data_IF_643012214016
#
_entry.id   IF_643012214016
#
_cell.length_a   1.000
_cell.length_b   1.000
_cell.length_c   1.000
_cell.angle_alpha   90.00
_cell.angle_beta   90.00
_cell.angle_gamma   90.00
#
_symmetry.space_group_name_H-M   'P 1'
#
loop_
_entity.id
_entity.type
_entity.pdbx_description
1 polymer ?
#
# COMPACT_ATOMS: atom_id res chain seq x y z
N UNK A 1 28.90 50.15 27.77
CA UNK A 1 29.54 49.10 26.89
C UNK A 1 28.11 47.87 26.40
N UNK A 2 27.19 48.26 25.39
CA UNK A 2 25.71 47.21 25.03
C UNK A 2 26.64 45.31 24.30
N UNK A 3 26.43 45.06 24.96
CA UNK A 3 26.86 43.58 24.69
C UNK A 3 25.49 43.03 23.42
N UNK A 4 25.97 42.88 22.41
CA UNK A 4 25.25 42.62 21.11
C UNK A 4 24.64 41.15 21.49
N UNK A 5 23.45 40.78 21.61
CA UNK A 5 23.31 39.51 21.99
C UNK A 5 22.78 38.69 20.29
N UNK A 6 23.86 38.22 20.01
CA UNK A 6 23.80 37.62 18.58
C UNK A 6 23.08 36.37 18.82
N UNK A 7 22.05 36.51 18.10
CA UNK A 7 20.93 35.55 17.59
C UNK A 7 21.53 34.58 17.21
N UNK A 8 21.57 33.16 18.05
CA UNK A 8 21.89 31.77 17.30
C UNK A 8 20.56 31.58 15.83
N UNK A 9 21.56 31.60 15.18
CA UNK A 9 20.68 30.85 14.20
C UNK A 9 20.48 29.33 14.21
N UNK A 10 18.81 28.93 14.95
CA UNK A 10 18.78 28.27 15.08
C UNK A 10 18.94 27.10 13.77
N UNK A 11 19.03 26.50 13.46
CA UNK A 11 19.15 25.29 12.24
C UNK A 11 17.72 24.67 12.38
N UNK A 12 16.88 25.69 11.43
CA UNK A 12 15.43 24.94 11.23
C UNK A 12 15.74 23.86 10.63
N UNK A 13 15.87 22.75 11.39
CA UNK A 13 15.65 21.01 11.17
C UNK A 13 14.65 21.01 10.20
N UNK A 14 14.67 20.72 8.41
CA UNK A 14 13.80 21.23 8.01
C UNK A 14 13.08 19.43 8.10
N UNK A 15 12.04 19.19 9.37
CA UNK A 15 11.40 17.91 9.29
C UNK A 15 10.82 17.91 8.15
N UNK A 16 11.36 17.03 7.44
CA UNK A 16 10.34 16.25 6.08
C UNK A 16 9.49 15.53 6.90
N UNK A 17 8.14 16.25 6.04
CA UNK A 17 6.98 16.23 6.32
C UNK A 17 6.54 14.55 5.79
N UNK A 18 6.89 13.79 6.41
CA UNK A 18 6.29 12.69 5.98
C UNK A 18 5.13 12.54 5.75
N UNK A 19 4.01 12.15 4.96
CA UNK A 19 2.80 11.99 4.96
C UNK A 19 2.47 10.97 6.05
N UNK A 20 1.71 11.05 6.87
CA UNK A 20 1.22 10.01 7.82
C UNK A 20 0.69 8.93 7.14
N UNK A 21 0.04 8.57 6.09
CA UNK A 21 -0.39 7.75 4.84
C UNK A 21 0.54 6.69 4.39
N UNK A 22 2.33 7.07 3.78
CA UNK A 22 3.19 6.81 3.30
C UNK A 22 3.34 5.15 3.92
N UNK A 23 3.29 5.19 5.41
CA UNK A 23 3.44 4.12 5.52
C UNK A 23 2.38 2.78 4.95
N UNK A 24 1.47 3.02 4.56
CA UNK A 24 0.50 2.26 4.16
C UNK A 24 0.80 1.58 2.57
N UNK A 25 1.54 2.56 1.49
CA UNK A 25 1.62 2.37 0.02
C UNK A 25 2.97 1.82 0.03
N UNK A 26 2.86 0.64 0.32
CA UNK A 26 4.17 -0.45 0.02
C UNK A 26 3.98 -0.86 -0.95
N UNK A 27 4.99 -1.55 -2.19
CA UNK A 27 4.59 -2.51 -3.68
C UNK A 27 3.60 -3.42 -3.57
N UNK A 28 3.68 -4.03 -2.21
CA UNK A 28 2.67 -5.41 -2.19
C UNK A 28 1.15 -4.71 -1.81
N UNK A 29 0.96 -3.90 -1.27
CA UNK A 29 -0.41 -3.53 -1.15
C UNK A 29 -1.15 -2.88 -2.73
N UNK A 30 -0.30 -2.52 -2.91
CA UNK A 30 -0.57 -2.18 -4.46
C UNK A 30 -1.59 -3.04 -5.36
N UNK A 31 -0.51 -4.19 -5.46
CA UNK A 31 -1.22 -5.51 -5.70
C UNK A 31 -1.91 -6.27 -5.19
N UNK A 32 -2.45 -5.78 -4.34
CA UNK A 32 -3.70 -6.51 -3.21
C UNK A 32 -5.14 -5.40 -3.59
N UNK A 33 -4.47 -4.30 -3.56
CA UNK A 33 -5.36 -2.67 -4.39
C UNK A 33 -6.05 -3.52 -5.93
N UNK A 34 -4.91 -3.46 -6.97
CA UNK A 34 -5.38 -3.69 -8.04
C UNK A 34 -6.12 -5.23 -8.16
N UNK A 35 -5.88 -6.31 -7.34
CA UNK A 35 -7.05 -7.35 -7.37
C UNK A 35 -8.21 -6.73 -7.11
N UNK A 36 -7.92 -5.73 -5.96
CA UNK A 36 -9.57 -5.45 -5.49
C UNK A 36 -10.07 -5.04 -6.22
N UNK A 37 -9.19 -4.24 -7.25
CA UNK A 37 -10.50 -3.46 -8.75
C UNK A 37 -10.43 -4.29 -9.45
N UNK A 38 -9.76 -5.13 -10.13
CA UNK A 38 -10.15 -6.10 -11.01
C UNK A 38 -11.44 -6.67 -10.81
N UNK A 39 -11.85 -7.03 -8.94
CA UNK A 39 -12.50 -7.72 -8.63
C UNK A 39 -13.99 -6.84 -9.17
N UNK A 40 -13.79 -5.08 -8.96
CA UNK A 40 -14.85 -4.05 -8.98
C UNK A 40 -15.32 -4.11 -10.65
N UNK A 41 -14.13 -4.27 -11.31
CA UNK A 41 -14.78 -4.28 -12.57
C UNK A 41 -15.49 -4.96 -12.87
N UNK A 42 -14.79 -7.00 -12.62
CA UNK A 42 -15.96 -8.18 -13.22
C UNK A 42 -16.85 -7.84 -11.98
N UNK A 43 -17.25 -7.42 -11.12
CA UNK A 43 -18.45 -6.90 -10.43
C UNK A 43 -19.60 -6.45 -11.04
N UNK A 44 -18.90 -5.42 -11.90
CA UNK A 44 -19.52 -4.20 -12.53
C UNK A 44 -20.20 -4.75 -13.90
N UNK A 45 -19.51 -5.28 -14.41
CA UNK A 45 -19.61 -6.05 -15.83
C UNK A 45 -20.60 -7.49 -15.69
N UNK A 46 -20.43 -7.82 -14.71
CA UNK A 46 -21.72 -8.80 -14.55
C UNK A 46 -22.93 -8.06 -14.43
N UNK A 47 -23.01 -7.10 -14.09
CA UNK A 47 -23.99 -5.94 -13.53
C UNK A 47 -24.60 -5.48 -14.96
N UNK A 48 -23.51 -5.62 -16.12
CA UNK A 48 -24.09 -4.76 -17.58
C UNK A 48 -24.58 -5.76 -18.01
N UNK A 49 -24.17 -7.22 -18.02
CA UNK A 49 -24.18 -7.82 -19.37
C UNK A 49 -25.83 -8.76 -18.70
N UNK A 50 -26.60 -8.33 -17.93
CA UNK A 50 -27.87 -9.17 -17.50
C UNK A 50 -28.90 -8.23 -17.30
N UNK A 51 -30.16 -8.12 -17.84
CA UNK A 51 -30.95 -7.68 -17.31
C UNK A 51 -30.86 -7.61 -15.56
N UNK A 52 -31.65 -6.17 -15.03
CA UNK A 52 -31.59 -5.88 -13.51
C UNK A 52 -32.22 -7.28 -12.50
N UNK A 53 -33.04 -7.90 -13.22
CA UNK A 53 -33.85 -8.99 -12.39
C UNK A 53 -32.69 -10.59 -12.84
N UNK A 54 -31.82 -10.38 -13.31
CA UNK A 54 -31.06 -11.48 -13.44
C UNK A 54 -30.36 -12.23 -12.32
N UNK A 55 -30.11 -13.77 -12.42
CA UNK A 55 -28.89 -14.10 -10.69
C UNK A 55 -27.75 -13.12 -10.64
N UNK A 56 -26.89 -13.58 -12.07
CA UNK A 56 -25.97 -12.88 -12.30
C UNK A 56 -25.80 -11.45 -11.81
N UNK A 57 -26.85 -10.66 -11.48
CA UNK A 57 -26.72 -9.29 -10.86
C UNK A 57 -27.25 -8.85 -9.87
N UNK A 58 -28.08 -10.27 -9.67
CA UNK A 58 -28.42 -10.12 -7.63
C UNK A 58 -27.74 -10.60 -7.00
N UNK A 59 -26.87 -11.60 -7.50
CA UNK A 59 -26.18 -12.96 -6.83
C UNK A 59 -24.74 -12.52 -6.72
N UNK A 60 -24.28 -12.77 -8.21
CA UNK A 60 -23.05 -12.83 -8.41
C UNK A 60 -22.37 -11.31 -7.85
N UNK A 61 -22.65 -10.46 -8.64
CA UNK A 61 -22.24 -8.74 -8.84
C UNK A 61 -22.27 -8.25 -7.22
N UNK A 62 -23.10 -8.63 -6.80
CA UNK A 62 -23.15 -8.62 -4.76
C UNK A 62 -21.72 -8.85 -4.12
N UNK A 63 -21.71 -10.21 -4.07
CA UNK A 63 -20.98 -10.77 -3.89
C UNK A 63 -19.53 -10.70 -4.49
N UNK A 64 -19.29 -10.20 -5.34
CA UNK A 64 -17.85 -9.78 -6.14
C UNK A 64 -17.48 -8.37 -5.35
N UNK A 65 -18.54 -7.44 -5.72
CA UNK A 65 -18.33 -6.10 -5.00
C UNK A 65 -18.17 -6.01 -3.48
N UNK A 66 -19.20 -6.92 -3.10
CA UNK A 66 -18.43 -6.90 -1.17
C UNK A 66 -17.31 -7.47 -1.30
N UNK A 67 -16.89 -9.24 -1.67
CA UNK A 67 -15.52 -9.10 -1.28
C UNK A 67 -14.37 -8.00 -1.82
N UNK A 68 -14.47 -7.82 -3.31
CA UNK A 68 -13.74 -6.40 -3.67
C UNK A 68 -13.38 -5.49 -2.44
N UNK A 69 -14.70 -5.01 -2.29
CA UNK A 69 -14.92 -3.64 -1.70
C UNK A 69 -14.96 -3.87 0.27
N UNK A 70 -14.98 -4.58 0.59
CA UNK A 70 -15.05 -5.01 2.24
C UNK A 70 -13.97 -5.80 3.00
N UNK A 71 -13.52 -6.92 1.61
CA UNK A 71 -12.52 -7.37 2.44
C UNK A 71 -11.10 -7.15 1.78
N UNK A 72 -11.23 -7.15 0.40
CA UNK A 72 -9.65 -6.89 -0.30
C UNK A 72 -9.16 -5.69 -0.52
N UNK A 73 -10.01 -4.64 -0.20
CA UNK A 73 -9.77 -3.08 0.26
C UNK A 73 -9.20 -2.62 1.07
N UNK A 74 -9.38 -3.63 2.64
CA UNK A 74 -9.68 -3.08 3.47
C UNK A 74 -7.89 -3.93 4.16
N UNK A 75 -7.85 -5.16 3.26
CA UNK A 75 -6.16 -5.82 3.37
C UNK A 75 -5.19 -5.43 2.61
N UNK A 76 -5.67 -4.60 1.67
CA UNK A 76 -4.54 -4.18 0.72
C UNK A 76 -4.59 -2.51 1.49
N UNK A 77 -4.81 -2.23 2.25
CA UNK A 77 -4.53 -0.69 3.54
C UNK A 77 -3.57 -1.53 4.54
N UNK A 78 -4.53 -2.42 5.49
CA UNK A 78 -3.71 -2.59 6.95
C UNK A 78 -2.46 -3.84 6.64
N UNK A 79 -2.49 -4.25 5.58
CA UNK A 79 -1.75 -5.47 5.82
C UNK A 79 -0.09 -4.86 5.57
N UNK A 80 0.46 -4.70 7.01
CA UNK A 80 1.27 -4.39 6.90
C UNK A 80 2.88 -5.21 6.87
N UNK A 81 4.03 -5.94 5.87
CA UNK A 81 4.82 -6.22 5.91
C UNK A 81 5.99 -5.64 7.15
N UNK A 82 6.21 -6.33 8.43
CA UNK A 82 7.41 -6.38 9.05
C UNK A 82 8.35 -6.71 7.69
N UNK A 83 9.18 -5.35 7.95
CA UNK A 83 10.51 -5.66 7.49
C UNK A 83 11.42 -7.02 7.73
N UNK A 84 11.36 -7.59 7.68
CA UNK A 84 12.57 -8.85 7.68
C UNK A 84 13.85 -8.39 6.85
N UNK A 85 14.56 -7.52 7.69
CA UNK A 85 16.14 -7.57 7.12
C UNK A 85 16.56 -8.59 6.98
N UNK A 86 16.75 -8.87 5.19
CA UNK A 86 17.30 -9.84 4.39
C UNK A 86 18.84 -9.68 4.92
N UNK A 87 19.61 -10.12 5.98
CA UNK A 87 20.73 -9.93 6.24
C UNK A 87 21.18 -10.37 4.99
N UNK A 88 21.85 -9.95 3.57
CA UNK A 88 22.71 -9.93 3.11
C UNK A 88 24.01 -10.03 3.51
N UNK A 89 24.49 -11.30 3.72
CA UNK A 89 26.08 -11.54 3.52
C UNK A 89 26.14 -12.93 3.51
N UNK A 90 27.06 -13.30 2.95
CA UNK A 90 27.74 -14.39 2.66
C UNK A 90 27.44 -15.38 0.86
N UNK A 91 27.92 -14.36 0.21
CA UNK A 91 28.91 -15.41 -0.78
C UNK A 91 29.93 -13.93 -1.62
N UNK A 92 30.91 -13.85 -0.83
CA UNK A 92 32.26 -13.30 -1.00
C UNK A 92 33.16 -13.89 -0.44
N UNK A 93 33.89 -14.96 0.06
CA UNK A 93 35.11 -15.32 0.68
C UNK A 93 34.88 -16.51 0.34
N UNK A 94 34.70 -17.47 -0.56
CA UNK A 94 34.72 -18.92 -0.85
C UNK A 94 35.41 -19.15 -2.32
N UNK A 95 35.73 -18.23 -2.92
CA UNK A 95 36.73 -18.31 -4.56
C UNK A 95 37.85 -16.96 -4.57
N UNK A 96 38.50 -17.19 -3.06
CA UNK A 96 39.67 -16.53 -3.18
C UNK A 96 40.73 -17.85 -2.77
N UNK A 97 40.79 -17.98 -4.10
CA UNK A 97 42.30 -19.41 -4.11
C UNK A 97 43.53 -18.77 -3.54
N UNK A 98 44.49 -19.32 -2.84
CA UNK A 98 45.79 -18.88 -2.69
C UNK A 98 46.00 -20.80 -2.17
#
# INVERSE_FOLDING_TARGET
>A
MAKKIQKRKSREQKKSFEPPFKIYWVKQNYIFLFIGFALLLAGFYFLAQGPWNSFSSLVISPILLFIGYAVIFPISIFFRKKKEQKHSQENEVATGKS
#
